data_IF_271925526266
#
_entry.id   IF_271925526266
#
_cell.length_a   1.000
_cell.length_b   1.000
_cell.length_c   1.000
_cell.angle_alpha   90.00
_cell.angle_beta   90.00
_cell.angle_gamma   90.00
#
_symmetry.space_group_name_H-M   'P 1'
#
loop_
_entity.id
_entity.type
_entity.pdbx_description
1 polymer ?
#
# COMPACT_ATOMS: atom_id res chain seq x y z
N UNK A 1 15.36 -17.21 -9.97
CA UNK A 1 16.03 -16.77 -8.11
C UNK A 1 14.76 -17.88 -7.53
N UNK A 2 14.92 -17.96 -6.36
CA UNK A 2 14.23 -18.74 -5.69
C UNK A 2 12.99 -20.21 -5.96
N UNK A 3 13.93 -20.76 -6.96
CA UNK A 3 13.21 -21.82 -7.19
C UNK A 3 12.49 -22.86 -5.97
N UNK A 4 13.29 -22.99 -4.98
CA UNK A 4 12.72 -23.40 -3.74
C UNK A 4 12.37 -23.10 -2.18
N UNK A 5 11.50 -22.87 -1.97
CA UNK A 5 11.30 -22.49 -0.66
C UNK A 5 11.83 -22.90 0.79
N UNK A 6 12.65 -21.93 1.28
CA UNK A 6 13.29 -22.68 2.35
C UNK A 6 12.38 -23.05 3.40
N UNK A 7 12.57 -23.98 4.16
CA UNK A 7 12.35 -24.79 5.19
C UNK A 7 12.87 -24.59 6.61
N UNK A 8 13.45 -23.31 6.37
CA UNK A 8 14.78 -23.50 8.60
C UNK A 8 15.50 -22.29 7.82
N UNK A 9 15.46 -21.36 8.90
CA UNK A 9 16.23 -19.94 9.05
C UNK A 9 17.39 -20.71 8.21
N UNK A 10 17.96 -21.04 8.35
CA UNK A 10 19.60 -21.17 7.90
C UNK A 10 19.61 -21.28 6.61
N UNK A 11 18.44 -22.23 5.63
CA UNK A 11 18.07 -22.24 4.62
C UNK A 11 17.53 -20.71 4.16
N UNK A 12 16.67 -20.10 4.91
CA UNK A 12 16.32 -18.78 4.14
C UNK A 12 17.59 -17.81 3.87
N UNK A 13 18.37 -17.47 5.26
CA UNK A 13 19.40 -16.99 5.32
C UNK A 13 20.46 -16.79 3.47
N UNK A 14 20.88 -18.41 3.65
CA UNK A 14 21.45 -18.93 2.63
C UNK A 14 20.75 -18.62 1.38
N UNK A 15 19.68 -18.70 0.87
CA UNK A 15 18.78 -18.25 -0.13
C UNK A 15 18.87 -17.28 -0.62
N UNK A 16 18.88 -16.05 0.36
CA UNK A 16 18.53 -14.67 -0.11
C UNK A 16 19.95 -14.04 -0.36
N UNK A 17 20.73 -14.94 0.45
CA UNK A 17 22.38 -14.27 0.45
C UNK A 17 23.24 -14.56 -1.32
N UNK A 18 22.88 -15.89 -1.53
CA UNK A 18 23.46 -15.86 -2.53
C UNK A 18 22.81 -15.85 -3.73
N UNK A 19 21.31 -15.75 -3.82
CA UNK A 19 20.58 -14.68 -4.64
C UNK A 19 20.86 -13.53 -4.76
N UNK A 20 21.10 -12.68 -3.95
CA UNK A 20 21.02 -11.57 -3.89
C UNK A 20 23.05 -11.26 -4.30
N UNK A 21 23.51 -11.75 -3.90
CA UNK A 21 25.33 -11.82 -4.58
C UNK A 21 25.29 -12.46 -6.25
N UNK A 22 24.41 -13.24 -6.69
CA UNK A 22 24.63 -13.72 -8.05
C UNK A 22 23.80 -12.47 -8.81
N UNK A 23 22.68 -11.64 -8.29
CA UNK A 23 22.03 -10.78 -8.92
C UNK A 23 22.66 -9.59 -8.88
N UNK A 24 23.41 -9.35 -7.75
CA UNK A 24 24.88 -8.29 -8.51
C UNK A 24 25.56 -8.47 -9.11
N UNK A 25 25.92 -10.22 -9.37
CA UNK A 25 27.16 -10.10 -10.11
C UNK A 25 26.27 -10.15 -11.79
N UNK A 26 25.41 -10.55 -12.08
CA UNK A 26 25.16 -10.87 -13.48
C UNK A 26 24.83 -9.31 -13.93
N UNK A 27 24.71 -8.13 -13.42
CA UNK A 27 24.50 -6.88 -13.94
C UNK A 27 23.46 -6.77 -14.82
N UNK A 28 22.36 -7.58 -14.84
CA UNK A 28 21.43 -7.39 -15.88
C UNK A 28 20.28 -6.79 -15.39
N UNK A 29 20.10 -5.58 -16.14
CA UNK A 29 19.40 -4.47 -15.96
C UNK A 29 18.18 -3.95 -16.46
N UNK A 30 17.27 -4.91 -16.93
CA UNK A 30 16.25 -4.69 -17.70
C UNK A 30 14.81 -4.22 -17.90
N UNK A 31 14.52 -4.42 -16.89
CA UNK A 31 12.91 -4.61 -16.83
C UNK A 31 11.91 -3.74 -15.69
N UNK A 32 12.89 -3.48 -14.27
CA UNK A 32 12.55 -2.99 -13.04
C UNK A 32 13.10 -1.42 -13.02
N UNK A 33 12.90 -0.77 -14.46
CA UNK A 33 13.08 0.98 -14.55
C UNK A 33 12.45 1.30 -15.16
N UNK A 34 11.27 2.28 -14.83
CA UNK A 34 10.40 3.24 -15.10
C UNK A 34 11.23 4.14 -15.41
N UNK A 35 11.99 4.63 -16.79
CA UNK A 35 12.44 6.41 -17.04
C UNK A 35 11.22 7.41 -16.69
N UNK A 36 9.80 6.91 -17.36
CA UNK A 36 9.17 7.73 -17.12
C UNK A 36 8.38 8.74 -15.58
N UNK A 37 8.58 7.56 -14.94
CA UNK A 37 8.44 8.12 -13.25
C UNK A 37 9.50 8.58 -12.80
N UNK A 38 10.57 8.32 -12.93
CA UNK A 38 12.32 8.49 -12.16
C UNK A 38 12.86 9.63 -13.08
N UNK A 39 12.53 10.19 -14.37
CA UNK A 39 12.99 11.19 -15.26
C UNK A 39 14.23 10.88 -15.36
N UNK A 40 14.69 9.58 -15.37
CA UNK A 40 15.95 9.53 -16.26
C UNK A 40 16.67 9.51 -17.24
N UNK A 41 15.81 10.38 -18.10
CA UNK A 41 16.74 11.08 -19.43
C UNK A 41 17.51 11.35 -19.48
N UNK A 42 19.08 10.27 -20.00
CA UNK A 42 20.08 10.85 -20.03
C UNK A 42 21.25 10.66 -18.69
N UNK A 43 20.68 9.59 -17.59
CA UNK A 43 21.35 9.51 -16.40
C UNK A 43 22.44 8.31 -16.63
N UNK A 44 23.90 8.33 -16.31
CA UNK A 44 24.88 7.47 -16.48
C UNK A 44 24.28 6.45 -15.40
N UNK A 45 24.05 5.01 -15.96
CA UNK A 45 23.22 4.77 -15.18
C UNK A 45 24.21 3.93 -14.21
N UNK A 46 25.68 3.47 -14.59
CA UNK A 46 26.71 3.44 -13.49
C UNK A 46 26.56 4.19 -12.40
N UNK A 47 26.57 5.57 -12.77
CA UNK A 47 26.23 6.53 -11.17
C UNK A 47 25.07 5.82 -10.38
N UNK A 48 24.23 5.19 -10.69
CA UNK A 48 22.69 4.89 -10.03
C UNK A 48 22.88 3.50 -9.01
N UNK A 49 24.42 2.93 -9.31
CA UNK A 49 24.35 2.10 -8.82
C UNK A 49 25.24 2.60 -6.65
N UNK A 50 24.35 2.97 -6.28
CA UNK A 50 24.78 3.44 -4.71
C UNK A 50 25.24 2.33 -3.41
N UNK A 51 26.29 2.13 -3.49
CA UNK A 51 27.53 1.09 -2.39
C UNK A 51 26.98 1.64 -1.30
N UNK A 52 26.69 2.61 -0.81
CA UNK A 52 26.03 3.18 0.96
C UNK A 52 24.67 2.46 0.84
N UNK A 53 23.86 2.44 0.37
CA UNK A 53 22.57 1.90 0.52
C UNK A 53 22.47 0.36 0.27
N UNK A 54 23.12 -0.26 -0.70
CA UNK A 54 23.73 -2.07 -0.41
C UNK A 54 24.18 -1.88 0.44
N UNK A 55 25.28 -1.61 1.55
CA UNK A 55 26.11 -1.49 2.66
C UNK A 55 25.03 -1.55 4.22
N UNK A 56 24.03 -0.66 3.79
CA UNK A 56 22.71 -0.51 5.10
C UNK A 56 21.90 -2.01 4.84
N UNK A 57 21.74 -2.07 3.69
CA UNK A 57 20.40 -3.27 3.71
C UNK A 57 20.98 -4.22 4.07
N UNK A 58 22.28 -4.45 3.52
CA UNK A 58 23.16 -5.97 4.08
C UNK A 58 23.20 -6.13 5.67
N UNK A 59 23.52 -4.96 5.87
CA UNK A 59 23.45 -4.55 7.14
C UNK A 59 22.47 -4.63 8.28
N UNK A 60 21.26 -4.34 7.40
CA UNK A 60 19.86 -4.18 7.99
C UNK A 60 19.25 -5.79 7.75
N UNK A 61 19.66 -6.47 6.92
CA UNK A 61 19.52 -7.85 6.61
C UNK A 61 20.07 -8.73 8.09
N UNK A 62 21.65 -8.61 8.10
CA UNK A 62 22.06 -9.46 9.27
C UNK A 62 21.59 -9.06 10.51
N UNK A 63 21.45 -7.90 10.56
CA UNK A 63 20.54 -7.46 12.02
C UNK A 63 19.44 -8.51 12.45
N UNK A 64 18.53 -8.69 11.35
CA UNK A 64 17.13 -8.59 11.32
C UNK A 64 16.71 -10.12 10.91
N UNK A 65 17.97 -10.57 10.93
CA UNK A 65 17.49 -11.89 10.06
C UNK A 65 16.78 -13.01 10.67
N UNK A 66 16.53 -13.06 12.01
CA UNK A 66 15.44 -13.57 12.69
C UNK A 66 13.89 -13.31 12.25
N UNK A 67 13.96 -11.92 12.77
CA UNK A 67 12.81 -11.50 12.92
C UNK A 67 11.98 -11.23 11.09
N UNK A 68 12.80 -11.38 10.38
CA UNK A 68 12.43 -11.24 8.79
C UNK A 68 12.18 -13.36 8.35
N UNK A 69 13.02 -14.24 9.05
CA UNK A 69 12.71 -15.46 9.04
C UNK A 69 11.24 -16.25 9.60
N UNK A 70 10.80 -15.26 10.93
CA UNK A 70 9.79 -14.99 11.70
C UNK A 70 8.21 -14.90 10.83
N UNK A 71 8.67 -13.57 10.21
CA UNK A 71 7.48 -13.43 9.43
C UNK A 71 7.41 -13.93 8.36
N UNK A 72 8.56 -14.36 7.49
CA UNK A 72 8.37 -15.24 6.25
C UNK A 72 7.20 -16.21 6.42
N UNK A 73 7.60 -17.26 7.90
CA UNK A 73 6.90 -18.03 8.45
C UNK A 73 5.59 -17.87 8.84
N UNK A 74 4.85 -17.09 8.75
CA UNK A 74 3.57 -16.87 9.33
C UNK A 74 2.70 -16.57 7.82
N UNK A 75 3.54 -15.98 6.67
CA UNK A 75 2.96 -16.17 5.28
C UNK A 75 2.12 -17.58 4.87
N UNK A 76 1.01 -17.04 4.86
CA UNK A 76 0.11 -18.05 4.93
C UNK A 76 -0.37 -19.29 3.04
N UNK A 77 0.82 -18.98 2.15
CA UNK A 77 0.55 -19.77 1.17
C UNK A 77 2.17 -19.40 0.10
N UNK A 78 2.34 -20.62 -0.66
CA UNK A 78 3.99 -20.15 -1.57
C UNK A 78 3.94 -19.11 -2.17
N UNK A 79 3.10 -18.35 -2.87
CA UNK A 79 2.96 -17.63 -3.83
C UNK A 79 3.76 -15.93 -2.52
N UNK A 80 2.98 -15.47 -1.78
CA UNK A 80 3.44 -14.77 -0.56
C UNK A 80 4.79 -15.14 0.03
N UNK A 81 5.23 -15.86 0.48
CA UNK A 81 6.66 -16.36 0.48
C UNK A 81 7.52 -16.26 -0.76
N UNK A 82 7.15 -16.37 -1.53
CA UNK A 82 8.17 -16.66 -2.99
C UNK A 82 8.61 -15.02 -2.96
N UNK A 83 6.90 -13.95 -2.70
CA UNK A 83 7.77 -12.87 -3.05
C UNK A 83 8.39 -11.89 -1.64
N UNK A 84 8.16 -12.68 -0.56
CA UNK A 84 8.69 -12.51 0.28
C UNK A 84 10.04 -12.25 0.34
N UNK A 85 10.70 -13.37 -0.73
CA UNK A 85 12.30 -13.72 -0.69
C UNK A 85 13.01 -12.65 -1.32
N UNK A 86 12.02 -12.46 -2.34
CA UNK A 86 12.27 -11.79 -3.67
C UNK A 86 12.16 -9.69 -2.97
N UNK A 87 11.13 -9.40 -2.35
CA UNK A 87 11.40 -8.40 -1.92
C UNK A 87 12.73 -7.91 -0.79
N UNK A 88 12.85 -9.13 -0.20
CA UNK A 88 14.45 -8.92 0.97
C UNK A 88 15.65 -8.99 -0.57
N UNK A 89 15.59 -9.74 -1.03
CA UNK A 89 16.44 -9.90 -2.10
C UNK A 89 16.83 -8.26 -3.03
N UNK A 90 15.44 -7.70 -3.37
CA UNK A 90 15.42 -6.79 -3.48
C UNK A 90 16.12 -5.67 -3.31
N UNK A 91 16.06 -5.39 -1.77
CA UNK A 91 16.47 -4.68 -1.22
C UNK A 91 17.82 -4.72 -0.88
N UNK A 92 18.41 -5.36 -0.96
CA UNK A 92 19.35 -6.29 -0.47
C UNK A 92 20.36 -5.85 -1.90
N UNK A 93 20.01 -6.24 -2.79
CA UNK A 93 21.10 -6.20 -4.08
C UNK A 93 20.18 -4.71 -5.27
N UNK A 94 19.12 -4.15 -4.71
CA UNK A 94 18.40 -3.12 -5.84
C UNK A 94 17.68 -3.60 -7.30
N UNK A 95 16.73 -2.47 -7.09
CA UNK A 95 16.16 -2.67 -8.82
C UNK A 95 16.92 -2.77 -10.00
N UNK A 96 18.15 -2.81 -9.70
CA UNK A 96 18.90 -3.05 -11.24
C UNK A 96 18.93 -4.45 -11.50
N UNK A 97 19.08 -5.35 -10.42
CA UNK A 97 20.02 -6.58 -10.14
C UNK A 97 18.24 -7.16 -9.48
N UNK A 98 17.68 -7.08 -8.82
CA UNK A 98 16.30 -7.97 -8.45
C UNK A 98 15.39 -7.39 -9.45
N UNK A 99 14.57 -8.68 -9.97
CA UNK A 99 13.26 -8.16 -10.96
C UNK A 99 12.15 -8.56 -9.55
N UNK A 100 11.35 -7.86 -9.00
CA UNK A 100 10.20 -8.32 -8.67
C UNK A 100 8.93 -9.21 -9.58
N UNK A 101 8.36 -10.10 -8.61
CA UNK A 101 7.37 -11.23 -9.83
C UNK A 101 6.25 -10.17 -9.35
N UNK A 102 6.30 -9.45 -10.09
CA UNK A 102 4.98 -8.58 -10.32
C UNK A 102 3.63 -9.27 -11.19
N UNK A 103 2.66 -9.56 -10.74
CA UNK A 103 1.68 -10.67 -11.78
C UNK A 103 0.76 -9.63 -13.30
N UNK A 104 1.91 -8.24 -13.22
CA UNK A 104 1.19 -7.63 -14.78
C UNK A 104 1.10 -7.95 -15.48
N UNK A 105 1.94 -9.14 -16.02
CA UNK A 105 2.62 -9.41 -17.29
C UNK A 105 1.26 -9.84 -17.63
N UNK A 106 0.00 -11.05 -16.91
CA UNK A 106 -0.79 -10.95 -16.94
C UNK A 106 -2.15 -10.38 -17.43
N UNK A 107 -2.01 -9.11 -17.68
CA UNK A 107 -3.05 -8.35 -17.27
C UNK A 107 -2.94 -7.55 -18.60
N UNK A 108 -2.29 -7.54 -19.42
CA UNK A 108 -2.27 -6.81 -20.80
C UNK A 108 -3.78 -6.29 -21.46
N UNK A 109 -4.82 -7.17 -21.36
CA UNK A 109 -5.68 -6.95 -22.30
C UNK A 109 -6.88 -6.57 -21.35
N UNK A 110 -6.91 -6.46 -19.86
CA UNK A 110 -7.48 -5.62 -18.67
C UNK A 110 -6.72 -4.43 -18.98
N UNK A 111 -5.56 -4.39 -19.12
CA UNK A 111 -5.26 -2.76 -18.83
C UNK A 111 -5.52 -1.63 -21.04
N UNK A 112 -5.67 -2.72 -21.27
CA UNK A 112 -5.86 -2.36 -22.57
C UNK A 112 -7.50 -2.08 -22.61
N UNK A 113 -8.55 -2.65 -22.09
CA UNK A 113 -9.69 -2.38 -22.14
C UNK A 113 -10.10 -0.95 -21.10
N UNK A 114 -9.22 -1.01 -19.63
CA UNK A 114 -8.87 0.64 -18.60
C UNK A 114 -8.99 1.47 -19.62
N UNK A 115 -7.47 1.31 -20.51
CA UNK A 115 -6.94 2.15 -21.33
C UNK A 115 -8.35 2.98 -22.41
N UNK A 116 -8.61 2.11 -22.88
CA UNK A 116 -9.73 2.30 -23.63
C UNK A 116 -11.36 2.96 -23.03
N UNK A 117 -11.82 2.42 -22.06
CA UNK A 117 -12.64 3.33 -21.05
C UNK A 117 -12.18 4.63 -20.60
N UNK A 118 -11.06 4.25 -19.81
CA UNK A 118 -10.77 5.53 -18.97
C UNK A 118 -10.77 6.94 -19.40
N UNK A 119 -11.48 7.40 -20.06
CA UNK A 119 -11.15 8.61 -20.56
C UNK A 119 -10.58 10.00 -19.34
N UNK A 120 -10.08 10.86 -19.83
CA UNK A 120 -9.85 12.07 -18.79
C UNK A 120 -9.65 13.21 -19.16
N UNK A 121 -9.65 14.23 -18.77
CA UNK A 121 -9.69 15.60 -18.97
C UNK A 121 -8.67 16.27 -17.89
N UNK A 122 -7.63 17.00 -18.29
CA UNK A 122 -6.92 18.28 -17.16
C UNK A 122 -8.00 18.40 -15.70
N UNK A 123 -7.53 18.11 -14.98
CA UNK A 123 -8.52 18.54 -13.69
C UNK A 123 -8.36 19.80 -13.62
N UNK A 124 -9.72 20.32 -12.78
CA UNK A 124 -9.57 21.85 -12.14
C UNK A 124 -9.48 22.04 -11.10
N UNK A 125 -9.35 21.54 -10.18
CA UNK A 125 -8.63 21.32 -9.05
C UNK A 125 -7.37 22.12 -8.89
N UNK A 126 -7.14 22.80 -7.87
CA UNK A 126 -5.50 23.31 -7.69
C UNK A 126 -5.01 22.11 -6.86
N UNK A 127 -3.70 21.44 -8.07
CA UNK A 127 -3.04 20.64 -7.51
C UNK A 127 -1.89 21.33 -7.38
N UNK A 128 -1.42 21.23 -6.06
CA UNK A 128 -0.51 21.79 -5.75
C UNK A 128 1.00 21.19 -6.07
N UNK A 129 1.14 20.64 -6.81
CA UNK A 129 2.50 19.54 -7.52
C UNK A 129 2.27 18.36 -7.63
N UNK A 130 1.29 17.53 -6.92
CA UNK A 130 0.93 16.59 -6.19
C UNK A 130 0.88 15.49 -7.73
N UNK A 131 1.66 14.56 -8.01
CA UNK A 131 1.88 13.86 -9.09
C UNK A 131 1.49 14.26 -10.67
N UNK A 132 2.31 15.23 -10.65
CA UNK A 132 2.45 15.99 -12.10
C UNK A 132 1.24 16.88 -12.29
N UNK A 133 0.01 16.57 -11.34
CA UNK A 133 -1.25 17.05 -12.00
C UNK A 133 -2.49 16.40 -11.67
N UNK A 134 -3.65 16.20 -11.26
CA UNK A 134 -4.58 15.44 -11.49
C UNK A 134 -5.46 15.83 -12.60
N UNK A 135 -5.98 14.58 -12.98
CA UNK A 135 -6.68 14.23 -14.04
C UNK A 135 -8.43 14.13 -13.52
N UNK A 136 -9.37 14.81 -14.33
CA UNK A 136 -10.58 14.47 -13.99
C UNK A 136 -11.54 13.35 -15.16
N UNK A 137 -11.80 12.40 -14.09
CA UNK A 137 -12.07 11.19 -14.83
C UNK A 137 -13.73 11.04 -14.83
N UNK A 138 -14.33 10.83 -15.79
CA UNK A 138 -15.96 10.57 -15.89
C UNK A 138 -16.10 8.92 -16.67
N UNK A 139 -16.17 8.08 -16.46
CA UNK A 139 -16.28 6.65 -17.42
C UNK A 139 -17.14 5.52 -16.54
N UNK A 140 -17.47 4.79 -17.32
CA UNK A 140 -17.65 3.54 -16.96
C UNK A 140 -16.85 2.12 -17.36
N UNK A 141 -16.76 1.53 -16.44
CA UNK A 141 -15.79 0.16 -16.20
C UNK A 141 -16.66 -0.78 -15.56
N UNK A 142 -16.61 -2.28 -16.24
CA UNK A 142 -17.12 -3.49 -15.62
C UNK A 142 -18.23 -2.82 -15.06
N UNK A 143 -19.43 -2.06 -15.73
CA UNK A 143 -20.78 -2.30 -14.90
C UNK A 143 -20.75 -0.99 -14.12
N UNK A 144 -19.29 -0.34 -13.59
CA UNK A 144 -19.41 0.74 -12.51
C UNK A 144 -19.08 1.76 -13.09
N UNK A 145 -19.77 2.99 -12.58
CA UNK A 145 -19.26 4.39 -13.18
C UNK A 145 -18.43 5.09 -12.04
N UNK A 146 -17.32 5.90 -12.74
CA UNK A 146 -16.39 6.27 -11.44
C UNK A 146 -16.28 7.90 -12.13
N UNK A 147 -15.91 8.67 -11.47
CA UNK A 147 -16.46 9.82 -11.58
C UNK A 147 -15.68 10.62 -10.45
N UNK A 148 -14.34 10.59 -10.80
CA UNK A 148 -12.90 11.24 -9.68
C UNK A 148 -11.74 12.14 -10.49
N UNK A 149 -11.34 12.66 -9.44
CA UNK A 149 -10.50 13.83 -9.57
C UNK A 149 -8.80 13.06 -9.09
N UNK A 150 -8.15 12.25 -9.71
CA UNK A 150 -6.67 11.89 -9.23
C UNK A 150 -6.02 11.77 -10.28
N UNK A 151 -4.58 11.03 -9.45
CA UNK A 151 -3.87 10.83 -10.58
C UNK A 151 -3.84 9.42 -11.96
N UNK A 152 -4.52 8.40 -11.13
CA UNK A 152 -5.09 7.44 -12.25
C UNK A 152 -6.15 6.29 -11.09
N UNK A 153 -6.61 5.43 -11.68
CA UNK A 153 -7.22 4.56 -11.20
C UNK A 153 -6.67 3.03 -11.44
N UNK A 154 -5.29 2.82 -12.38
CA UNK A 154 -5.22 1.63 -12.93
C UNK A 154 -4.74 0.90 -11.88
N UNK A 155 -3.94 1.40 -10.58
CA UNK A 155 -3.55 0.38 -9.92
C UNK A 155 -4.47 0.23 -8.88
N UNK A 156 -5.37 0.13 -8.55
CA UNK A 156 -7.09 -0.75 -8.19
C UNK A 156 -7.74 -0.86 -8.82
N UNK A 157 -8.33 -0.65 -10.39
CA UNK A 157 -9.06 -1.33 -10.77
C UNK A 157 -8.42 -2.73 -11.97
N UNK A 158 -7.10 -2.21 -12.48
CA UNK A 158 -6.64 -2.98 -13.19
C UNK A 158 -5.63 -4.45 -12.57
N UNK A 159 -4.55 -3.10 -11.52
CA UNK A 159 -3.85 -3.98 -10.47
C UNK A 159 -4.53 -4.97 -9.70
N UNK A 160 -5.94 -4.11 -9.15
CA UNK A 160 -6.13 -4.92 -7.98
C UNK A 160 -5.54 -4.50 -6.30
N UNK A 161 -4.62 -3.44 -6.89
CA UNK A 161 -4.11 -3.03 -5.08
C UNK A 161 -5.87 -3.04 -4.13
N UNK A 162 -5.34 -3.48 -3.08
CA UNK A 162 -5.97 -3.55 -2.13
C UNK A 162 -7.61 -4.53 -1.93
N UNK A 163 -7.38 -5.02 -3.22
CA UNK A 163 -8.55 -6.39 -3.18
C UNK A 163 -7.70 -7.35 -3.72
N UNK A 164 -7.02 -7.91 -2.61
CA UNK A 164 -6.50 -9.59 -2.94
C UNK A 164 -7.29 -10.65 -3.36
N UNK A 165 -7.03 -11.13 -3.92
CA UNK A 165 -7.85 -12.52 -5.03
C UNK A 165 -6.86 -13.29 -5.92
N UNK A 166 -6.15 -14.44 -5.00
CA UNK A 166 -5.33 -15.30 -5.49
C UNK A 166 -5.22 -16.91 -4.72
N UNK A 167 -5.30 -17.83 -5.29
CA UNK A 167 -5.72 -19.17 -4.92
C UNK A 167 -6.73 -19.39 -4.32
N UNK A 168 -8.08 -18.76 -5.07
CA UNK A 168 -9.29 -19.04 -3.98
C UNK A 168 -9.30 -18.55 -2.47
N UNK A 169 -8.47 -17.53 -2.12
CA UNK A 169 -8.23 -16.64 -1.05
C UNK A 169 -8.86 -14.92 -1.49
N UNK A 170 -9.87 -14.59 -1.45
CA UNK A 170 -10.13 -13.18 -1.11
C UNK A 170 -10.21 -12.54 0.08
N UNK A 171 -9.89 -11.47 -0.16
CA UNK A 171 -9.80 -10.65 1.00
C UNK A 171 -9.52 -8.93 0.24
N UNK A 172 -11.01 -8.48 0.22
CA UNK A 172 -11.35 -7.36 0.00
C UNK A 172 -13.00 -6.73 -0.02
N UNK A 173 -12.67 -5.72 0.09
CA UNK A 173 -14.27 -5.47 0.73
C UNK A 173 -15.85 -5.82 -0.07
N UNK A 174 -16.59 -6.00 0.52
CA UNK A 174 -18.03 -6.63 -0.30
C UNK A 174 -19.21 -5.71 -0.13
N UNK A 175 -20.22 -5.84 -1.14
CA UNK A 175 -21.42 -5.12 -0.68
C UNK A 175 -21.99 -5.23 0.35
N UNK A 176 -22.10 -3.46 1.21
CA UNK A 176 -23.11 -3.08 2.47
C UNK A 176 -21.57 -3.40 3.43
N UNK A 177 -19.92 -4.00 3.52
CA UNK A 177 -19.34 -3.27 4.25
C UNK A 177 -19.07 -2.23 4.41
N UNK A 178 -18.45 -2.09 6.21
CA UNK A 178 -18.34 -0.74 6.13
C UNK A 178 -16.38 -0.52 6.24
N UNK A 179 -16.01 0.28 5.82
CA UNK A 179 -14.36 0.15 5.09
C UNK A 179 -13.94 1.34 5.52
N UNK A 180 -13.02 1.22 6.27
CA UNK A 180 -11.42 2.05 7.05
C UNK A 180 -10.62 2.37 6.21
N UNK A 181 -10.36 3.67 5.15
CA UNK A 181 -9.75 4.12 4.21
C UNK A 181 -8.12 4.84 4.82
N UNK A 182 -7.44 4.56 5.50
CA UNK A 182 -6.46 5.30 5.96
C UNK A 182 -5.50 5.57 5.43
N UNK A 183 -5.04 6.85 4.95
CA UNK A 183 -4.56 7.66 3.71
C UNK A 183 -4.96 7.87 2.37
N UNK A 184 -6.28 8.37 2.59
CA UNK A 184 -7.08 8.17 1.49
C UNK A 184 -7.08 9.16 0.16
N UNK A 185 -6.08 10.02 0.68
CA UNK A 185 -5.36 11.34 -0.04
C UNK A 185 -6.64 12.06 -0.95
N UNK A 186 -6.52 11.94 -2.41
CA UNK A 186 -7.58 12.47 -2.91
C UNK A 186 -8.53 11.59 -3.57
N UNK A 187 -8.66 11.01 -2.80
CA UNK A 187 -10.06 9.63 -3.10
C UNK A 187 -10.10 9.19 -3.82
N UNK A 188 -8.75 8.55 -5.13
CA UNK A 188 -8.94 7.49 -5.94
C UNK A 188 -9.32 6.37 -5.52
N UNK A 189 -8.80 5.85 -4.14
CA UNK A 189 -9.04 4.57 -3.36
C UNK A 189 -10.92 4.70 -2.88
N UNK A 190 -11.41 5.57 -2.34
CA UNK A 190 -12.25 5.91 -2.02
C UNK A 190 -13.34 6.02 -3.12
N UNK A 191 -13.73 6.16 -4.57
CA UNK A 191 -14.11 6.06 -5.59
C UNK A 191 -14.45 4.55 -5.78
N UNK A 192 -13.00 3.35 -5.64
CA UNK A 192 -13.20 2.19 -6.01
C UNK A 192 -13.95 1.10 -4.56
N UNK A 193 -13.71 2.21 -3.83
CA UNK A 193 -14.32 1.37 -2.56
C UNK A 193 -15.76 1.31 -2.42
N UNK A 194 -16.37 2.81 -2.32
CA UNK A 194 -17.42 3.33 -2.72
C UNK A 194 -18.32 2.45 -3.68
N UNK A 195 -18.05 1.92 -4.98
CA UNK A 195 -18.88 1.49 -5.96
C UNK A 195 -18.38 -0.05 -5.22
N UNK A 196 -17.48 -0.55 -4.47
CA UNK A 196 -17.40 -2.06 -3.98
C UNK A 196 -18.44 -1.97 -2.81
N UNK A 197 -18.35 -1.44 -1.88
CA UNK A 197 -19.20 -1.55 -1.04
C UNK A 197 -21.24 -0.84 -1.33
N UNK A 198 -21.09 -0.49 -2.61
CA UNK A 198 -22.51 0.34 -2.85
C UNK A 198 -23.09 0.65 -2.05
N UNK A 199 -24.22 1.26 -1.86
CA UNK A 199 -25.32 1.84 -1.71
C UNK A 199 -25.37 1.86 0.18
N UNK A 200 -25.71 0.48 0.37
CA UNK A 200 -25.85 -0.38 1.85
C UNK A 200 -24.69 -0.29 2.57
N UNK A 201 -23.22 0.43 1.99
CA UNK A 201 -21.97 -0.01 2.60
C UNK A 201 -21.50 1.69 3.14
N UNK A 202 -20.77 1.67 3.19
CA UNK A 202 -20.07 3.15 3.96
C UNK A 202 -18.11 3.55 4.14
N UNK A 203 -17.61 4.61 3.25
CA UNK A 203 -16.28 4.20 3.25
C UNK A 203 -16.29 5.97 4.12
N UNK A 204 -15.30 5.35 5.13
CA UNK A 204 -14.72 6.50 6.09
C UNK A 204 -13.13 6.75 6.08
N UNK A 205 -13.61 7.41 5.15
CA UNK A 205 -11.36 7.94 4.54
C UNK A 205 -10.97 9.50 5.14
N UNK A 206 -9.68 8.62 5.86
CA UNK A 206 -9.16 9.20 6.91
C UNK A 206 -7.62 9.86 5.82
N UNK A 207 -7.65 11.03 6.24
CA UNK A 207 -6.47 11.76 5.61
C UNK A 207 -6.19 13.12 6.60
N UNK A 208 -4.83 13.72 7.23
CA UNK A 208 -4.23 14.41 7.76
C UNK A 208 -3.96 16.09 7.30
N UNK A 209 -3.95 15.91 5.46
CA UNK A 209 -3.18 16.80 4.59
C UNK A 209 -4.66 17.73 4.46
N UNK A 210 -4.69 18.91 4.47
CA UNK A 210 -5.47 19.63 4.51
C UNK A 210 -6.08 19.87 2.70
N UNK A 211 -4.95 19.96 1.95
CA UNK A 211 -5.03 20.01 0.45
C UNK A 211 -5.63 18.93 -0.29
N UNK A 212 -5.07 17.21 0.50
CA UNK A 212 -6.06 16.10 -0.11
C UNK A 212 -7.76 16.25 0.55
N UNK A 213 -7.97 16.05 1.98
CA UNK A 213 -9.35 16.82 2.74
C UNK A 213 -10.13 17.54 1.53
N UNK A 214 -9.35 19.04 1.07
CA UNK A 214 -10.51 19.50 -0.13
C UNK A 214 -10.52 19.03 -1.44
N UNK A 215 -9.95 18.16 -1.88
CA UNK A 215 -10.06 17.60 -2.82
C UNK A 215 -10.78 16.12 -2.68
N UNK A 216 -10.34 15.71 -1.88
CA UNK A 216 -11.50 14.40 -0.90
C UNK A 216 -12.75 15.32 -0.98
N UNK A 217 -12.86 16.14 0.06
CA UNK A 217 -14.22 16.31 -0.08
C UNK A 217 -15.04 17.19 -1.44
N UNK A 218 -14.42 17.38 -1.98
CA UNK A 218 -15.06 17.30 -3.75
C UNK A 218 -14.88 16.11 -4.61
N UNK A 219 -14.37 15.15 -5.06
CA UNK A 219 -14.59 14.11 -5.21
C UNK A 219 -15.02 13.32 -4.46
N UNK A 220 -15.99 13.17 -3.13
CA UNK A 220 -16.63 12.47 -2.23
C UNK A 220 -18.41 12.97 -2.52
N UNK A 221 -18.80 14.16 -3.24
CA UNK A 221 -20.01 14.73 -3.72
C UNK A 221 -20.35 14.38 -4.99
N UNK A 222 -19.08 14.16 -5.92
CA UNK A 222 -19.51 13.97 -7.68
C UNK A 222 -19.19 12.03 -7.49
N UNK A 223 -19.22 11.56 -6.70
CA UNK A 223 -19.36 9.77 -6.14
C UNK A 223 -20.77 9.00 -6.74
N UNK A 224 -20.74 8.18 -7.76
CA UNK A 224 -22.01 8.08 -8.07
C UNK A 224 -22.91 7.21 -6.74
N UNK A 225 -22.37 6.66 -5.89
CA UNK A 225 -22.72 6.25 -4.61
C UNK A 225 -22.18 7.56 -3.52
N UNK A 226 -23.48 7.64 -2.55
CA UNK A 226 -23.44 8.99 -1.56
C UNK A 226 -23.07 7.97 0.18
N UNK A 227 -21.86 7.10 -0.39
CA UNK A 227 -21.84 6.26 0.88
C UNK A 227 -20.38 6.56 1.43
N UNK A 228 -19.03 7.92 1.15
CA UNK A 228 -18.30 8.16 1.61
C UNK A 228 -18.48 9.26 2.43
N UNK A 229 -17.50 9.44 3.66
CA UNK A 229 -16.95 10.05 4.75
C UNK A 229 -15.81 10.60 4.81
N UNK A 230 -16.15 12.00 4.59
CA UNK A 230 -14.23 12.12 5.09
C UNK A 230 -14.30 12.71 6.40
N UNK A 231 -12.69 12.21 7.05
CA UNK A 231 -12.35 12.08 8.32
C UNK A 231 -11.51 13.09 8.41
N UNK A 232 -11.11 14.28 8.20
CA UNK A 232 -9.71 15.35 8.36
C UNK A 232 -8.80 14.46 9.68
N UNK A 233 -8.34 13.40 10.01
CA UNK A 233 -7.44 13.33 11.03
C UNK A 233 -6.45 12.37 10.22
N UNK A 234 -5.64 12.41 10.41
CA UNK A 234 -4.29 11.23 10.53
C UNK A 234 -4.48 9.92 11.78
N UNK A 235 -4.63 8.81 11.06
CA UNK A 235 -4.67 7.58 12.35
C UNK A 235 -3.71 7.28 12.98
N UNK A 236 -3.42 6.82 14.26
CA UNK A 236 -3.01 7.08 15.33
C UNK A 236 -2.72 6.38 16.15
N UNK A 237 -2.29 5.73 17.17
CA UNK A 237 -2.53 5.63 19.01
C UNK A 237 -2.82 6.41 20.00
N UNK A 238 -2.49 7.58 19.20
CA UNK A 238 -3.36 9.13 20.05
C UNK A 238 -4.54 9.59 19.59
N UNK A 239 -4.65 10.64 20.42
CA UNK A 239 -6.08 11.58 20.25
C UNK A 239 -5.59 12.60 20.43
N UNK A 240 -5.12 13.82 19.96
CA UNK A 240 -4.21 14.97 19.77
C UNK A 240 -5.23 16.14 18.61
N UNK A 241 -5.48 16.71 19.12
CA UNK A 241 -5.69 17.66 17.99
C UNK A 241 -5.01 18.78 17.29
N UNK A 242 -3.64 18.72 17.08
CA UNK A 242 -2.71 18.99 16.83
C UNK A 242 -1.28 18.38 17.42
N UNK A 243 -0.67 17.10 16.29
CA UNK A 243 0.58 16.80 16.66
C UNK A 243 2.09 17.50 14.79
N UNK A 244 2.72 17.49 15.59
CA UNK A 244 3.99 18.42 14.47
C UNK A 244 4.30 16.99 14.07
N UNK A 245 3.76 16.53 12.55
CA UNK A 245 4.34 15.30 11.48
C UNK A 245 5.42 16.33 10.89
N UNK A 246 6.36 15.58 11.03
CA UNK A 246 7.57 16.00 9.79
C UNK A 246 7.36 14.94 8.59
N UNK A 247 6.03 15.48 7.77
CA UNK A 247 6.45 14.95 6.11
C UNK A 247 7.25 14.56 5.96
N UNK A 248 7.50 12.91 5.69
CA UNK A 248 8.62 12.25 5.24
C UNK A 248 8.59 12.62 3.43
N UNK A 249 9.61 12.38 3.34
CA UNK A 249 10.96 12.86 1.87
C UNK A 249 9.95 12.63 0.81
N UNK A 250 8.96 11.46 0.95
CA UNK A 250 8.52 10.48 0.20
C UNK A 250 7.11 10.29 -0.62
N UNK A 251 6.46 11.25 0.62
CA UNK A 251 5.41 11.37 0.01
C UNK A 251 5.21 12.87 -1.15
N UNK A 252 4.65 12.28 -2.18
CA UNK A 252 4.74 13.65 -3.92
C UNK A 252 3.83 14.38 -2.68
N UNK A 253 3.80 15.51 -3.31
CA UNK A 253 3.11 16.82 -3.56
C UNK A 253 2.98 17.21 -1.75
N UNK A 254 3.56 17.01 -1.16
CA UNK A 254 3.90 17.51 0.46
C UNK A 254 4.78 18.71 0.48
N UNK A 255 4.46 20.31 1.27
CA UNK A 255 5.28 21.11 1.19
C UNK A 255 6.69 20.32 2.34
N UNK A 256 7.46 20.36 2.58
CA UNK A 256 8.90 20.52 3.36
C UNK A 256 8.51 20.91 4.98
N UNK A 257 7.39 21.63 4.71
CA UNK A 257 6.76 22.40 5.94
C UNK A 257 6.23 21.19 7.40
N UNK A 258 6.94 21.44 8.37
CA UNK A 258 5.80 21.33 9.88
C UNK A 258 4.59 20.81 9.83
N UNK A 259 3.77 20.43 9.44
CA UNK A 259 2.19 20.74 9.91
C UNK A 259 1.93 20.08 11.32
N UNK A 260 1.12 21.11 12.03
CA UNK A 260 0.58 20.25 12.90
C UNK A 260 -0.88 19.67 12.39
N UNK A 261 -1.02 18.54 12.56
CA UNK A 261 -2.51 17.70 12.28
C UNK A 261 -3.29 17.10 13.56
N UNK A 262 -4.62 16.98 13.56
CA UNK A 262 -4.93 16.08 14.24
C UNK A 262 -4.58 14.74 14.08
N UNK A 263 -4.75 13.84 15.16
CA UNK A 263 -4.43 12.40 15.26
C UNK A 263 -5.82 11.98 15.97
N UNK A 264 -6.28 10.88 15.46
CA UNK A 264 -7.33 9.84 16.31
C UNK A 264 -7.01 8.26 16.17
N UNK A 265 -7.40 8.10 17.19
CA UNK A 265 -7.37 6.28 16.77
C UNK A 265 -8.83 5.95 16.88
N UNK A 266 -8.47 4.35 16.36
CA UNK A 266 -9.99 3.71 15.81
C UNK A 266 -10.65 3.65 17.09
N UNK A 267 -10.00 2.90 17.70
CA UNK A 267 -10.48 2.77 18.75
C UNK A 267 -11.59 3.51 19.82
N UNK A 268 -10.92 4.63 19.76
CA UNK A 268 -11.84 6.34 20.46
C UNK A 268 -12.52 6.77 19.67
N UNK A 269 -12.83 6.92 18.23
CA UNK A 269 -14.00 6.78 17.24
C UNK A 269 -15.19 5.87 17.30
N UNK A 270 -14.37 4.30 17.80
CA UNK A 270 -15.39 3.25 17.89
C UNK A 270 -16.34 3.63 19.61
N UNK A 271 -15.47 4.20 20.70
CA UNK A 271 -15.71 4.48 21.87
C UNK A 271 -17.01 5.33 21.92
N UNK A 272 -16.56 6.28 21.14
CA UNK A 272 -17.37 7.81 20.77
C UNK A 272 -18.65 7.33 19.91
N UNK A 273 -18.48 6.45 19.58
CA UNK A 273 -19.79 5.94 18.91
C UNK A 273 -19.70 7.24 16.69
N UNK A 274 -18.44 7.74 16.65
CA UNK A 274 -17.96 8.39 15.34
C UNK A 274 -18.30 7.09 14.16
N UNK A 275 -17.33 6.29 14.55
CA UNK A 275 -17.06 5.04 13.58
C UNK A 275 -18.12 3.51 14.54
N UNK A 276 -18.94 3.17 13.39
CA UNK A 276 -19.95 1.96 13.72
C UNK A 276 -18.79 0.44 13.69
N UNK A 277 -19.34 -0.84 13.37
CA UNK A 277 -18.66 -1.57 13.19
C UNK A 277 -17.77 -1.79 12.03
N UNK A 278 -17.04 -2.44 11.90
CA UNK A 278 -15.89 -2.07 10.22
C UNK A 278 -15.42 -3.73 9.51
N UNK A 279 -15.59 -3.59 8.72
CA UNK A 279 -15.38 -5.12 7.93
C UNK A 279 -13.91 -5.31 6.77
N UNK A 280 -13.70 -4.00 6.66
CA UNK A 280 -12.61 -3.76 6.16
C UNK A 280 -11.87 -2.54 6.94
N UNK A 281 -10.33 -2.61 7.23
CA UNK A 281 -9.63 -1.86 7.02
C UNK A 281 -8.22 -1.62 6.31
N UNK A 282 -8.06 -0.25 5.06
CA UNK A 282 -7.35 -0.27 4.35
C UNK A 282 -6.10 0.39 5.58
N UNK A 283 -4.73 0.53 5.27
CA UNK A 283 -3.90 1.53 5.75
C UNK A 283 -2.94 1.75 4.74
N UNK A 284 -2.55 2.83 4.33
CA UNK A 284 -1.48 3.54 3.27
C UNK A 284 -1.10 4.83 4.07
N UNK A 285 -0.70 4.86 4.93
CA UNK A 285 -0.46 5.93 5.85
C UNK A 285 0.97 6.82 6.24
N UNK A 286 1.66 6.38 5.27
CA UNK A 286 3.36 6.85 5.24
C UNK A 286 4.07 6.65 6.39
N UNK A 287 4.03 5.82 6.70
CA UNK A 287 4.47 5.00 7.82
C UNK A 287 4.16 4.96 9.12
N UNK A 288 2.82 5.40 9.26
CA UNK A 288 2.10 5.48 10.65
C UNK A 288 1.31 4.18 10.48
N UNK A 289 1.47 2.92 9.77
CA UNK A 289 0.63 1.85 10.11
C UNK A 289 0.70 1.33 10.80
N UNK A 290 1.46 0.86 12.00
CA UNK A 290 2.48 0.27 12.83
C UNK A 290 1.32 1.03 14.19
N UNK A 291 1.55 2.25 14.38
CA UNK A 291 0.84 3.18 15.47
C UNK A 291 -0.63 3.22 14.74
N UNK A 292 -1.20 2.90 13.87
CA UNK A 292 -2.66 2.84 13.21
C UNK A 292 -3.37 1.99 13.89
N UNK A 293 -2.54 0.68 13.48
CA UNK A 293 -2.97 -0.73 14.34
C UNK A 293 -2.86 -0.59 15.28
N UNK A 294 -1.99 -0.28 16.38
CA UNK A 294 -2.12 -0.03 18.16
C UNK A 294 -3.66 0.40 18.08
N UNK A 295 -3.74 1.60 17.61
CA UNK A 295 -4.89 2.55 17.97
C UNK A 295 -6.24 1.93 17.39
N UNK A 296 -6.03 0.94 16.87
CA UNK A 296 -7.47 -0.29 16.27
C UNK A 296 -7.41 -1.52 17.07
N UNK A 297 -6.41 -1.54 18.06
CA UNK A 297 -6.28 -3.03 18.71
C UNK A 297 -7.76 -3.55 19.46
N UNK A 298 -8.25 -2.51 19.91
CA UNK A 298 -9.29 -3.20 20.77
C UNK A 298 -10.72 -3.68 19.67
N UNK A 299 -10.66 -2.47 18.41
CA UNK A 299 -11.65 -2.52 17.40
C UNK A 299 -11.41 -4.22 16.37
N UNK A 300 -10.32 -4.26 16.20
CA UNK A 300 -9.70 -5.57 15.01
C UNK A 300 -10.10 -6.63 16.13
N UNK A 301 -9.91 -6.38 17.52
CA UNK A 301 -9.95 -7.96 18.00
C UNK A 301 -11.43 -8.30 18.29
N UNK A 302 -12.40 -7.03 18.61
CA UNK A 302 -14.14 -6.87 18.93
C UNK A 302 -14.53 -7.29 17.08
N UNK A 303 -14.45 -6.34 16.16
CA UNK A 303 -15.06 -6.89 14.82
C UNK A 303 -14.07 -7.83 13.80
N UNK A 304 -12.83 -8.04 13.87
CA UNK A 304 -12.12 -9.02 12.88
C UNK A 304 -12.48 -8.88 11.59
N UNK A 305 -11.98 -7.45 11.36
CA UNK A 305 -12.02 -6.88 9.94
C UNK A 305 -11.05 -7.36 8.94
N UNK A 306 -11.25 -7.38 7.53
CA UNK A 306 -10.10 -8.10 6.41
C UNK A 306 -9.01 -6.63 6.80
N UNK A 307 -7.78 -6.79 6.71
CA UNK A 307 -6.74 -5.38 6.51
C UNK A 307 -6.14 -6.08 5.44
N UNK A 308 -5.59 -4.82 4.90
CA UNK A 308 -4.91 -4.44 4.25
C UNK A 308 -4.29 -3.50 4.15
N UNK A 309 -2.37 -3.70 4.61
CA UNK A 309 -1.76 -2.48 5.23
C UNK A 309 -0.23 -2.99 4.61
N UNK A 310 0.25 -1.70 3.98
CA UNK A 310 1.29 -1.26 3.57
C UNK A 310 2.55 -1.49 4.43
N UNK A 311 3.39 -1.98 3.58
CA UNK A 311 4.93 -2.52 4.15
C UNK A 311 6.09 -1.96 4.00
N UNK A 312 5.99 -0.97 3.01
CA UNK A 312 7.22 -0.77 2.10
C UNK A 312 7.63 0.84 2.50
N UNK A 313 7.01 1.48 3.69
CA UNK A 313 7.36 2.93 4.06
C UNK A 313 8.80 2.89 4.89
N UNK A 314 8.75 1.82 5.71
CA UNK A 314 10.04 1.70 6.56
C UNK A 314 10.67 0.23 6.16
N UNK A 315 12.10 0.08 6.63
CA UNK A 315 12.48 -1.17 6.25
C UNK A 315 11.97 -2.38 6.78
N UNK A 316 12.14 -1.61 8.31
CA UNK A 316 11.12 -2.67 9.19
C UNK A 316 9.85 -3.58 9.17
N UNK A 317 9.52 -2.67 8.30
CA UNK A 317 7.17 -2.46 8.20
C UNK A 317 7.35 -4.21 7.92
N UNK A 318 8.32 -4.70 6.64
CA UNK A 318 8.23 -6.12 6.45
C UNK A 318 8.24 -7.53 7.68
N UNK A 319 8.56 -7.07 8.77
CA UNK A 319 8.57 -8.36 10.28
C UNK A 319 8.28 -7.44 10.92
N UNK A 320 8.26 -6.20 11.52
CA UNK A 320 7.12 -5.64 12.31
C UNK A 320 6.09 -5.12 12.80
N UNK A 321 5.40 -5.07 11.53
CA UNK A 321 3.73 -5.43 10.99
C UNK A 321 3.56 -6.73 11.11
N UNK A 322 3.65 -7.40 10.42
CA UNK A 322 3.78 -8.73 10.49
C UNK A 322 3.80 -9.92 11.65
N UNK A 323 4.97 -9.47 12.97
CA UNK A 323 4.84 -10.06 13.91
C UNK A 323 3.94 -9.06 14.96
N UNK A 324 3.42 -7.80 14.86
CA UNK A 324 2.52 -7.17 16.00
C UNK A 324 0.59 -7.62 15.39
N UNK A 325 0.63 -8.14 13.89
CA UNK A 325 -0.43 -8.43 13.67
C UNK A 325 -0.87 -10.21 14.43
N UNK A 326 0.52 -10.95 13.98
CA UNK A 326 0.45 -12.19 15.24
C UNK A 326 0.53 -12.27 16.32
N UNK A 327 1.06 -11.40 16.61
CA UNK A 327 0.99 -10.97 18.84
C UNK A 327 -0.40 -10.55 18.67
N UNK A 328 -1.13 -9.72 18.20
CA UNK A 328 -1.90 -9.10 18.92
C UNK A 328 -3.21 -9.38 18.36
N UNK A 329 -3.24 -10.35 16.97
CA UNK A 329 -4.28 -10.66 16.07
C UNK A 329 -4.22 -12.42 15.80
N UNK A 330 -3.91 -13.13 17.02
CA UNK A 330 -3.65 -14.57 16.30
C UNK A 330 -4.29 -15.36 15.68
N UNK A 331 -5.84 -14.73 14.90
CA UNK A 331 -6.58 -15.45 14.37
C UNK A 331 -6.78 -15.10 12.50
N UNK A 332 -5.79 -13.94 12.62
CA UNK A 332 -5.81 -13.93 11.08
C UNK A 332 -4.18 -14.66 10.74
N UNK A 333 -5.09 -15.65 9.46
CA UNK A 333 -4.36 -15.62 7.96
C UNK A 333 -3.72 -14.63 7.63
N UNK A 334 -2.23 -14.63 7.02
CA UNK A 334 -1.26 -14.09 6.29
C UNK A 334 -1.04 -13.73 4.93
N UNK A 335 -1.13 -12.89 3.63
CA UNK A 335 -0.73 -12.64 2.44
C UNK A 335 -0.35 -11.70 2.04
N UNK A 336 0.72 -11.67 1.02
CA UNK A 336 1.46 -10.07 0.39
C UNK A 336 1.39 -10.35 -0.76
N UNK A 337 1.13 -8.95 -1.25
CA UNK A 337 1.35 -9.05 -3.10
C UNK A 337 1.69 -7.31 -3.10
N UNK A 338 2.14 -7.73 -4.25
CA UNK A 338 2.66 -6.11 -4.87
C UNK A 338 2.37 -5.96 -6.08
N UNK A 339 2.53 -4.61 -6.10
CA UNK A 339 1.92 -4.05 -7.14
C UNK A 339 2.68 -2.88 -8.31
N UNK A 340 3.97 -3.02 -8.28
CA UNK A 340 5.24 -2.02 -8.64
C UNK A 340 6.19 -2.91 -8.94
N UNK A 341 6.83 -2.19 -10.05
CA UNK A 341 8.32 -2.71 -10.09
C UNK A 341 9.54 -2.49 -9.17
N UNK A 342 9.27 -1.54 -8.46
CA UNK A 342 9.68 -0.77 -7.42
C UNK A 342 9.60 -1.39 -6.30
N UNK A 343 10.24 -0.72 -4.82
CA UNK A 343 10.37 -1.31 -3.74
C UNK A 343 9.17 -0.89 -2.89
N UNK A 344 8.00 -0.14 -3.76
CA UNK A 344 6.66 0.50 -2.79
C UNK A 344 5.64 -0.34 -3.19
N UNK A 345 4.66 -0.17 -2.79
CA UNK A 345 3.41 -0.79 -2.87
C UNK A 345 3.29 -2.22 -2.43
N UNK A 346 3.60 -2.64 -1.50
CA UNK A 346 4.09 -4.07 -0.68
C UNK A 346 2.54 -3.74 -0.13
N UNK A 347 2.18 -4.70 0.41
CA UNK A 347 0.75 -5.23 1.04
C UNK A 347 0.45 -6.07 1.43
N UNK A 348 0.34 -6.34 3.15
CA UNK A 348 0.21 -7.48 3.99
C UNK A 348 -1.25 -7.13 3.62
N UNK A 349 -1.95 -8.21 3.64
CA UNK A 349 -3.56 -8.79 3.66
C UNK A 349 -3.77 -9.93 4.60
N UNK A 350 -5.13 -9.67 5.38
CA UNK A 350 -5.03 -10.66 6.55
C UNK A 350 -6.98 -10.71 6.63
N UNK A 351 -7.26 -12.03 6.71
CA UNK A 351 -8.18 -12.63 6.80
C UNK A 351 -8.27 -13.58 8.10
N UNK A 352 -9.78 -12.93 8.51
CA UNK A 352 -9.66 -13.44 10.02
C UNK A 352 -9.97 -15.22 9.72
#
# INVERSE_FOLDING_TARGET
MFAELPGSAKAFYNSIMVESLNALKLNTFFDNFDAARFNFDGVDRSKLFNSSDHAFYFEWFFRNMENLFAAYSLLGNEDSKRLYLHLVAFRLAGHFSVRLPVGFANKADELAEFTAAAHSTPSQLPSSGMFGGLKHFDFEYKNEHYVVDCASLEYYLVRRQYFYDQGGINIAPASGDVVIDGGACVGDTAAVFSNAVGPEGRVFCFDPVADHITVLGYNAKQFPVANVQVMPYGLSDKNVAADPIVLNHYAPGFSSANQAVPLRSIDNMVHTKELPKMNFIKLDVEGAELESLRGARESIRRFKPKLAVSLYHKPNDLFEIVGFVKENFPFYSMYIDHYTIHGEETVLYCKP
#
